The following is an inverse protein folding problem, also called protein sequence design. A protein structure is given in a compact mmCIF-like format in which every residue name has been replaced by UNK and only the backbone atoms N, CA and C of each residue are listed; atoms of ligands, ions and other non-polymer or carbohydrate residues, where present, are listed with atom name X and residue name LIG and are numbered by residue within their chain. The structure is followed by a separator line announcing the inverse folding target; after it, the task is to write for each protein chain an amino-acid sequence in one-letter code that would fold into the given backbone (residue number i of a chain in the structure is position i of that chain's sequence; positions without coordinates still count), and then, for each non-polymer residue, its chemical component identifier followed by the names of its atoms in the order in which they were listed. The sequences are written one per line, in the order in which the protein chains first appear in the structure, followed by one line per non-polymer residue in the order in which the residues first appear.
data_IF_256896042659
#
_entry.id   IF_256896042659
#
_cell.length_a   1.000
_cell.length_b   1.000
_cell.length_c   1.000
_cell.angle_alpha   90.00
_cell.angle_beta   90.00
_cell.angle_gamma   90.00
#
_symmetry.space_group_name_H-M   'P 1'
#
loop_
_entity.id
_entity.type
_entity.pdbx_description
1 polymer ?
#
# COMPACT_ATOMS: atom_id res chain seq x y z
N UNK A 1 2.18 -12.05 -0.77
CA UNK A 1 3.07 -11.75 -2.29
C UNK A 1 2.94 -13.22 -2.62
N UNK A 2 2.61 -13.21 -4.54
CA UNK A 2 2.85 -14.31 -5.03
C UNK A 2 3.93 -13.97 -5.77
N UNK A 3 5.08 -14.82 -5.86
CA UNK A 3 6.11 -14.53 -6.69
C UNK A 3 6.84 -15.73 -7.71
N UNK A 4 7.80 -15.43 -8.27
CA UNK A 4 8.05 -16.56 -8.97
C UNK A 4 8.92 -17.53 -8.73
N UNK A 5 8.76 -18.87 -8.93
CA UNK A 5 9.49 -20.09 -8.18
C UNK A 5 10.92 -19.73 -8.27
N UNK A 6 11.99 -20.21 -7.40
CA UNK A 6 13.22 -20.35 -7.53
C UNK A 6 13.64 -21.42 -7.26
N UNK A 7 15.11 -21.53 -7.50
CA UNK A 7 15.62 -23.11 -7.56
C UNK A 7 15.27 -23.67 -5.98
N UNK A 8 15.24 -22.62 -4.84
CA UNK A 8 15.33 -23.03 -3.16
C UNK A 8 13.44 -23.08 -3.15
N UNK A 9 12.70 -22.65 -3.98
CA UNK A 9 11.00 -22.27 -3.58
C UNK A 9 10.05 -23.01 -5.10
N UNK A 10 10.05 -24.09 -5.05
CA UNK A 10 9.15 -24.77 -6.08
C UNK A 10 7.64 -24.02 -6.03
N UNK A 11 7.10 -24.38 -7.39
CA UNK A 11 5.82 -24.42 -7.62
C UNK A 11 4.64 -24.78 -6.12
N UNK A 12 4.02 -23.73 -5.60
CA UNK A 12 3.03 -24.25 -4.78
C UNK A 12 4.07 -24.10 -3.10
N UNK A 13 4.98 -23.68 -2.90
CA UNK A 13 5.94 -23.06 -1.61
C UNK A 13 4.91 -22.22 -1.15
N UNK A 14 4.79 -22.07 0.20
CA UNK A 14 4.10 -20.98 0.77
C UNK A 14 5.54 -20.67 2.32
N UNK A 15 5.84 -19.97 1.90
CA UNK A 15 6.81 -19.14 3.24
C UNK A 15 5.49 -18.37 4.14
N UNK A 16 4.88 -18.63 5.25
CA UNK A 16 5.07 -17.74 6.73
C UNK A 16 5.27 -17.05 7.01
N UNK A 17 5.57 -15.92 7.51
CA UNK A 17 6.65 -15.00 8.33
C UNK A 17 5.63 -14.72 9.45
N UNK A 18 5.59 -15.28 10.70
CA UNK A 18 5.27 -14.68 11.64
C UNK A 18 5.36 -13.63 12.29
N UNK A 19 4.62 -12.70 13.18
CA UNK A 19 5.08 -11.61 13.52
C UNK A 19 5.61 -11.53 15.08
N UNK A 20 6.66 -10.84 14.81
CA UNK A 20 7.48 -10.60 16.34
C UNK A 20 7.30 -10.02 17.56
N UNK A 21 7.46 -10.77 18.09
CA UNK A 21 6.88 -9.66 19.89
C UNK A 21 6.53 -8.46 20.17
N UNK A 22 7.39 -8.02 19.30
CA UNK A 22 7.69 -6.12 19.32
C UNK A 22 6.40 -5.75 18.22
N UNK A 23 6.48 -6.00 17.53
CA UNK A 23 4.79 -6.23 16.64
C UNK A 23 3.55 -6.44 17.15
N UNK A 24 3.44 -7.54 17.73
CA UNK A 24 2.56 -8.07 18.25
C UNK A 24 2.06 -7.49 19.83
N UNK A 25 3.17 -6.83 20.56
CA UNK A 25 2.46 -5.82 21.67
C UNK A 25 2.13 -4.33 21.05
N UNK A 26 3.38 -3.63 19.72
CA UNK A 26 2.55 -2.63 19.41
C UNK A 26 0.97 -2.61 18.83
N UNK A 27 0.61 -4.08 18.01
CA UNK A 27 -0.74 -4.19 17.81
C UNK A 27 -1.77 -4.20 18.90
N UNK A 28 -1.42 -5.22 20.00
CA UNK A 28 -2.48 -4.79 21.31
C UNK A 28 -2.95 -3.57 22.23
N UNK A 29 -1.35 -2.72 21.89
CA UNK A 29 -1.48 -1.18 22.56
C UNK A 29 -2.18 -0.83 21.76
N UNK A 30 -2.10 -0.35 20.31
CA UNK A 30 -2.80 0.05 19.23
C UNK A 30 -4.39 0.10 19.47
N UNK A 31 -4.87 -1.22 19.91
CA UNK A 31 -6.44 -1.39 19.96
C UNK A 31 -6.71 -1.45 21.62
N UNK A 32 -5.73 -1.08 22.57
CA UNK A 32 -5.95 -1.27 23.83
C UNK A 32 -6.05 0.28 24.68
N UNK A 33 -5.44 1.24 23.38
CA UNK A 33 -5.08 2.41 24.45
C UNK A 33 -5.67 3.29 25.09
N UNK A 34 -6.44 2.98 24.98
CA UNK A 34 -7.83 4.42 25.06
C UNK A 34 -7.82 3.14 27.15
N UNK A 35 -7.58 2.19 27.24
CA UNK A 35 -7.76 1.40 28.63
C UNK A 35 -6.64 1.68 29.05
N UNK A 36 -5.54 2.24 28.37
CA UNK A 36 -3.91 2.27 29.46
C UNK A 36 -3.50 1.33 29.86
N UNK A 37 -3.40 0.39 28.79
CA UNK A 37 -2.21 -0.66 29.28
C UNK A 37 -0.91 0.02 29.86
N UNK A 38 -0.78 -1.11 31.22
CA UNK A 38 0.55 -0.39 31.79
C UNK A 38 1.49 -1.34 31.47
N UNK A 39 1.19 -2.60 30.91
CA UNK A 39 2.22 -3.37 30.72
C UNK A 39 2.78 -3.56 29.55
N UNK A 40 4.06 -3.42 29.56
CA UNK A 40 4.76 -3.65 28.37
C UNK A 40 5.51 -4.94 27.56
N UNK A 41 5.98 -5.78 28.28
CA UNK A 41 5.95 -7.09 27.40
C UNK A 41 4.25 -7.61 27.03
N UNK A 42 4.64 -8.80 25.84
CA UNK A 42 4.19 -9.55 25.38
C UNK A 42 3.10 -10.23 26.29
N UNK A 43 4.04 -11.37 27.13
CA UNK A 43 2.89 -12.16 27.97
C UNK A 43 2.29 -11.31 29.26
N UNK A 44 2.34 -10.24 29.75
CA UNK A 44 1.98 -9.27 30.64
C UNK A 44 0.86 -8.57 30.08
N UNK A 45 0.80 -7.94 29.04
CA UNK A 45 -0.83 -7.56 28.06
C UNK A 45 -1.36 -9.12 27.85
N UNK A 46 -1.18 -10.12 27.09
CA UNK A 46 -1.74 -10.87 27.55
C UNK A 46 -2.34 -12.17 28.53
N UNK A 47 -1.46 -11.72 29.47
CA UNK A 47 -2.48 -11.78 31.06
C UNK A 47 -3.17 -10.71 31.15
N UNK A 48 -2.66 -9.35 31.57
CA UNK A 48 -4.13 -8.41 31.18
C UNK A 48 -5.28 -8.33 30.68
N UNK A 49 -4.66 -8.50 29.24
CA UNK A 49 -6.49 -8.94 28.25
C UNK A 49 -7.22 -9.79 29.09
N UNK A 50 -6.58 -11.43 29.05
CA UNK A 50 -7.42 -12.52 29.72
C UNK A 50 -8.14 -11.97 31.15
N UNK A 51 -7.37 -11.58 32.16
CA UNK A 51 -7.68 -11.38 33.65
C UNK A 51 -8.72 -10.14 33.72
N UNK A 52 -8.55 -9.17 32.61
CA UNK A 52 -9.46 -8.03 32.27
C UNK A 52 -10.89 -8.24 30.95
N UNK A 53 -10.96 -9.82 30.87
CA UNK A 53 -11.96 -9.52 29.93
C UNK A 53 -11.91 -9.08 28.81
N UNK A 54 -11.06 -8.58 27.83
CA UNK A 54 -10.57 -7.23 27.10
C UNK A 54 -11.69 -7.90 25.83
N UNK A 55 -11.15 -9.12 25.88
CA UNK A 55 -12.34 -9.68 24.17
C UNK A 55 -13.83 -9.41 24.33
N UNK A 56 -14.35 -9.18 25.34
CA UNK A 56 -15.92 -8.64 25.60
C UNK A 56 -16.42 -7.47 26.63
N UNK A 57 -15.13 -6.61 26.27
CA UNK A 57 -14.94 -5.40 26.76
C UNK A 57 -15.80 -4.14 25.94
N UNK A 58 -17.28 -3.36 26.59
CA UNK A 58 -17.98 -2.88 26.26
C UNK A 58 -17.58 -1.49 24.97
N UNK A 59 -16.62 -0.96 25.48
CA UNK A 59 -15.78 -0.07 25.08
C UNK A 59 -14.95 -0.44 23.58
N UNK A 60 -14.76 -1.47 23.18
CA UNK A 60 -14.12 -2.15 22.30
C UNK A 60 -14.83 -2.66 20.98
N UNK A 61 -14.49 -2.17 19.73
CA UNK A 61 -15.58 -2.82 18.57
C UNK A 61 -15.32 -4.02 18.64
N UNK A 62 -16.24 -4.90 17.97
CA UNK A 62 -16.39 -6.35 18.13
C UNK A 62 -15.33 -6.63 17.13
N UNK A 63 -15.05 -5.64 15.86
CA UNK A 63 -13.70 -6.43 15.51
C UNK A 63 -12.42 -6.53 16.42
N UNK A 64 -12.23 -5.46 16.95
CA UNK A 64 -10.86 -5.27 18.19
C UNK A 64 -11.28 -6.69 19.33
N UNK A 65 -12.58 -6.59 19.69
CA UNK A 65 -12.87 -7.96 20.71
C UNK A 65 -12.68 -9.66 20.03
N UNK A 66 -13.13 -9.36 18.54
CA UNK A 66 -12.97 -10.80 17.98
C UNK A 66 -11.30 -11.08 18.05
N UNK A 67 -10.67 -10.15 17.30
CA UNK A 67 -8.82 -10.31 16.97
C UNK A 67 -8.14 -10.18 18.63
N UNK A 68 -8.70 -9.73 19.62
CA UNK A 68 -8.04 -10.35 21.36
C UNK A 68 -8.06 -11.88 21.51
N UNK A 69 -9.31 -12.27 21.27
CA UNK A 69 -9.71 -13.49 21.70
C UNK A 69 -8.87 -14.23 20.67
N UNK A 70 -8.84 -14.15 19.24
CA UNK A 70 -7.90 -14.87 18.51
C UNK A 70 -6.56 -14.81 19.00
N UNK A 71 -6.05 -13.88 19.16
CA UNK A 71 -4.78 -14.10 19.70
C UNK A 71 -4.41 -14.52 21.35
N UNK A 72 -5.44 -14.74 22.37
CA UNK A 72 -5.46 -15.88 23.26
C UNK A 72 -5.13 -16.97 22.97
N UNK A 73 -6.18 -16.97 21.89
CA UNK A 73 -6.65 -18.55 21.05
C UNK A 73 -5.34 -19.28 20.59
N UNK A 74 -4.88 -18.40 19.94
CA UNK A 74 -3.35 -19.06 19.59
C UNK A 74 -2.11 -18.87 20.07
N UNK A 75 -2.06 -17.88 21.49
CA UNK A 75 -1.02 -17.44 22.74
C UNK A 75 -0.30 -19.02 22.46
N UNK A 76 -0.49 -19.88 22.91
CA UNK A 76 0.41 -21.19 23.62
C UNK A 76 0.93 -21.91 22.63
N UNK A 77 0.42 -21.85 21.29
CA UNK A 77 0.97 -22.59 20.56
C UNK A 77 2.12 -21.51 19.19
N UNK A 78 1.86 -20.39 19.70
CA UNK A 78 2.74 -19.32 18.75
C UNK A 78 3.55 -18.79 19.56
N UNK A 79 3.73 -18.42 20.96
CA UNK A 79 4.48 -17.83 21.84
C UNK A 79 5.87 -18.33 21.36
N UNK A 80 6.25 -19.65 21.02
CA UNK A 80 7.61 -19.84 21.12
C UNK A 80 8.43 -19.75 19.50
N UNK A 81 7.39 -19.13 18.73
CA UNK A 81 7.51 -19.20 17.20
C UNK A 81 7.33 -17.63 16.22
N UNK A 82 7.23 -16.74 17.18
CA UNK A 82 7.60 -15.00 17.00
C UNK A 82 8.91 -14.89 16.24
N UNK A 83 8.83 -14.12 15.12
CA UNK A 83 9.78 -13.62 14.53
C UNK A 83 10.39 -14.76 13.88
N UNK A 84 9.87 -16.55 13.63
CA UNK A 84 9.94 -17.56 12.84
C UNK A 84 9.45 -16.71 11.32
N UNK A 85 10.06 -17.77 10.62
CA UNK A 85 9.04 -18.21 9.35
C UNK A 85 8.77 -19.83 9.61
N UNK A 86 7.96 -20.03 9.00
CA UNK A 86 7.13 -21.39 8.51
C UNK A 86 6.85 -21.72 7.34
N UNK A 87 7.25 -22.88 6.68
CA UNK A 87 7.37 -23.36 5.38
C UNK A 87 6.40 -24.39 5.18
N UNK A 88 5.18 -24.25 4.56
CA UNK A 88 4.23 -25.27 4.13
C UNK A 88 3.73 -24.96 2.64
N UNK A 89 2.89 -26.24 2.51
CA UNK A 89 2.66 -26.42 1.07
C UNK A 89 1.34 -25.19 0.71
N UNK A 90 0.76 -25.55 -0.91
CA UNK A 90 -0.04 -25.00 -0.67
C UNK A 90 -1.55 -25.22 -0.27
N UNK A 91 -1.57 -26.57 -0.31
CA UNK A 91 -2.91 -27.49 0.08
C UNK A 91 -2.58 -27.22 2.05
N UNK A 92 -1.63 -26.90 2.33
CA UNK A 92 -1.91 -26.64 3.72
C UNK A 92 -2.41 -25.00 4.13
N UNK A 93 -1.69 -24.12 2.81
CA UNK A 93 -2.24 -22.68 3.15
C UNK A 93 -3.77 -22.04 3.97
N UNK A 94 -4.93 -22.78 3.41
CA UNK A 94 -6.47 -22.47 3.67
C UNK A 94 -6.47 -22.38 5.45
N UNK A 95 -5.93 -23.90 5.90
CA UNK A 95 -5.80 -23.65 6.74
C UNK A 95 -5.20 -22.97 8.18
N UNK A 96 -4.39 -21.98 7.48
CA UNK A 96 -3.35 -20.56 8.22
C UNK A 96 -4.19 -19.84 7.80
N UNK A 97 -4.84 -19.07 7.28
CA UNK A 97 -5.60 -17.99 6.98
C UNK A 97 -7.10 -17.78 7.28
N UNK A 98 -7.96 -18.92 7.10
CA UNK A 98 -9.56 -19.55 7.60
C UNK A 98 -9.52 -19.51 8.94
N UNK A 99 -8.20 -19.76 10.18
CA UNK A 99 -8.35 -19.95 11.53
C UNK A 99 -8.23 -18.41 12.02
N UNK A 100 -8.50 -17.78 12.66
CA UNK A 100 -8.42 -16.45 12.76
C UNK A 100 -7.37 -16.35 13.89
N UNK A 101 -7.19 -17.72 15.11
CA UNK A 101 -6.21 -17.57 15.78
C UNK A 101 -4.67 -18.05 15.25
N UNK A 102 -4.81 -18.48 14.50
CA UNK A 102 -3.29 -18.43 13.20
C UNK A 102 -3.05 -17.50 12.25
N UNK A 103 -4.13 -16.72 12.26
CA UNK A 103 -4.03 -15.91 10.56
C UNK A 103 -3.59 -14.34 11.95
N UNK A 104 -4.11 -14.30 12.68
CA UNK A 104 -3.79 -12.63 13.43
C UNK A 104 -2.05 -12.64 14.09
N UNK A 105 -1.55 -13.98 14.00
CA UNK A 105 -0.03 -14.16 14.21
C UNK A 105 0.69 -13.80 12.67
N UNK A 106 0.24 -13.77 11.41
CA UNK A 106 1.08 -13.89 10.35
C UNK A 106 1.15 -11.96 10.21
N UNK A 107 2.62 -11.88 9.75
CA UNK A 107 2.91 -10.84 9.07
C UNK A 107 3.09 -10.73 7.74
N UNK A 108 3.36 -11.51 6.96
CA UNK A 108 3.63 -12.16 5.74
C UNK A 108 3.79 -13.42 5.13
N UNK A 109 3.14 -13.67 4.16
CA UNK A 109 2.93 -14.70 3.15
C UNK A 109 3.58 -14.46 2.04
N UNK A 110 4.68 -14.82 1.40
CA UNK A 110 5.24 -16.01 0.27
C UNK A 110 4.99 -16.94 -0.37
N UNK A 111 4.07 -16.98 -1.72
CA UNK A 111 3.10 -18.29 -2.45
C UNK A 111 4.44 -18.06 -3.55
N UNK A 112 4.68 -18.97 -3.83
CA UNK A 112 5.98 -19.22 -5.24
C UNK A 112 4.70 -20.30 -5.75
N UNK A 113 4.23 -19.52 -6.99
CA UNK A 113 3.52 -20.08 -8.31
C UNK A 113 4.29 -19.77 -9.84
N UNK A 114 4.06 -20.93 -10.02
CA UNK A 114 4.72 -21.13 -11.57
C UNK A 114 3.20 -20.46 -12.48
N UNK A 115 3.05 -19.24 -13.17
CA UNK A 115 2.61 -18.82 -13.90
C UNK A 115 2.67 -18.02 -14.54
N UNK A 116 1.90 -17.64 -16.06
CA UNK A 116 2.78 -16.61 -16.73
C UNK A 116 2.76 -15.26 -16.37
N UNK A 117 2.23 -14.70 -15.24
CA UNK A 117 2.58 -13.37 -14.51
C UNK A 117 4.17 -13.67 -14.14
N UNK A 118 3.62 -14.54 -13.63
CA UNK A 118 5.22 -14.44 -12.23
C UNK A 118 6.60 -15.57 -13.48
N UNK A 119 6.20 -16.03 -14.20
CA UNK A 119 7.30 -16.33 -15.16
C UNK A 119 7.74 -15.34 -16.34
N UNK A 120 7.21 -14.20 -16.54
CA UNK A 120 7.71 -13.09 -16.58
C UNK A 120 8.32 -11.94 -15.93
N UNK A 121 8.68 -12.85 -14.26
CA UNK A 121 9.28 -12.21 -13.43
C UNK A 121 8.52 -10.76 -12.41
N UNK A 122 7.27 -11.05 -12.77
CA UNK A 122 6.07 -9.83 -12.36
C UNK A 122 5.99 -11.04 -10.87
N UNK A 123 6.32 -9.75 -9.59
CA UNK A 123 5.81 -10.18 -8.07
C UNK A 123 4.49 -9.58 -7.41
N UNK A 124 3.11 -10.71 -7.52
CA UNK A 124 1.99 -10.03 -7.06
C UNK A 124 1.65 -9.54 -5.61
N UNK A 125 1.28 -8.62 -5.31
CA UNK A 125 1.87 -8.35 -3.90
C UNK A 125 0.13 -7.66 -3.65
N UNK A 126 -0.40 -8.25 -2.35
CA UNK A 126 -1.82 -8.53 -2.10
C UNK A 126 -1.62 -7.25 -0.69
N UNK A 127 -1.82 -6.05 -0.67
CA UNK A 127 -1.48 -5.05 0.52
C UNK A 127 -2.94 -4.95 1.57
N UNK A 128 -2.78 -5.12 3.13
CA UNK A 128 -3.86 -5.15 3.69
C UNK A 128 -4.68 -3.56 3.33
N UNK A 129 -6.02 -3.62 3.34
CA UNK A 129 -6.81 -2.94 2.87
C UNK A 129 -7.02 -1.33 3.68
N UNK A 130 -7.54 -0.28 3.28
CA UNK A 130 -7.81 0.49 3.84
C UNK A 130 -8.46 0.59 5.47
N UNK A 131 -9.02 -0.11 5.43
CA UNK A 131 -10.45 -0.35 6.53
C UNK A 131 -9.96 -1.62 7.75
N UNK A 132 -8.00 -1.84 7.45
CA UNK A 132 -7.48 -2.97 8.34
C UNK A 132 -7.43 -2.05 9.75
N UNK A 133 -7.92 -3.42 10.76
CA UNK A 133 -7.70 -3.04 11.83
C UNK A 133 -6.37 -2.12 12.67
N UNK A 134 -5.41 -2.39 11.90
CA UNK A 134 -4.53 -1.57 12.56
C UNK A 134 -4.06 -0.39 11.35
N UNK A 135 -3.72 1.23 12.00
CA UNK A 135 -3.57 1.52 11.07
C UNK A 135 -1.94 1.98 10.78
N UNK A 136 -1.29 0.55 11.13
CA UNK A 136 0.14 0.62 10.60
C UNK A 136 -0.07 -0.51 9.82
N UNK A 137 -0.66 -0.85 8.80
CA UNK A 137 -1.30 -1.69 7.52
C UNK A 137 -1.44 -0.49 6.43
N UNK A 138 -1.79 0.58 6.95
CA UNK A 138 -2.22 1.77 5.66
C UNK A 138 -0.68 2.12 5.72
N UNK A 139 0.35 2.20 6.63
CA UNK A 139 1.44 2.69 5.96
C UNK A 139 2.45 1.55 5.54
N UNK A 140 2.56 0.25 6.13
CA UNK A 140 2.89 -0.60 5.03
C UNK A 140 2.41 -0.51 3.47
N UNK A 141 1.05 -0.49 3.14
CA UNK A 141 0.62 -0.15 1.78
C UNK A 141 1.12 0.91 1.09
N UNK A 142 1.89 1.98 1.39
CA UNK A 142 2.01 3.28 1.34
C UNK A 142 3.75 2.88 0.85
N UNK A 143 4.38 2.23 1.90
CA UNK A 143 5.60 1.93 1.42
C UNK A 143 5.92 0.38 0.34
N UNK A 144 4.89 -0.03 0.06
CA UNK A 144 4.79 -1.04 -1.06
C UNK A 144 4.45 0.07 -2.50
N UNK A 145 3.34 0.64 -2.42
CA UNK A 145 2.94 1.87 -3.36
C UNK A 145 4.23 2.71 -3.60
N UNK A 146 5.24 2.88 -3.11
CA UNK A 146 6.13 3.81 -3.66
C UNK A 146 7.53 2.78 -4.34
N UNK A 147 7.42 1.38 -3.91
CA UNK A 147 8.36 0.98 -4.29
C UNK A 147 7.57 0.22 -5.86
N UNK A 148 6.54 -0.01 -5.76
CA UNK A 148 5.93 -0.72 -6.85
C UNK A 148 5.94 -0.13 -8.21
N UNK A 149 6.27 -1.00 -9.14
CA UNK A 149 6.41 -0.77 -10.86
C UNK A 149 5.02 -0.38 -11.43
N UNK A 150 3.95 -1.37 -10.46
CA UNK A 150 2.62 -0.70 -11.19
C UNK A 150 1.46 -1.23 -9.91
N UNK A 151 0.64 -0.43 -9.69
CA UNK A 151 -0.67 -0.07 -9.32
C UNK A 151 -1.91 -0.38 -9.35
N UNK A 152 -2.30 -1.68 -9.15
CA UNK A 152 -4.21 -1.63 -8.80
C UNK A 152 -4.57 -1.62 -8.16
N UNK A 153 -5.66 -0.94 -8.04
CA UNK A 153 -6.45 -0.37 -7.09
C UNK A 153 -7.93 -1.11 -7.31
N UNK A 154 -8.06 -1.82 -6.48
CA UNK A 154 -9.73 -3.03 -7.20
C UNK A 154 -10.74 -2.03 -5.69
N UNK A 155 -11.99 -1.59 -6.50
CA UNK A 155 -12.99 -1.06 -5.53
C UNK A 155 -14.01 -2.01 -6.11
N UNK A 156 -15.29 -2.19 -5.43
CA UNK A 156 -16.39 -2.80 -5.64
C UNK A 156 -17.44 -1.79 -6.04
N UNK A 157 -18.37 -2.49 -7.05
CA UNK A 157 -19.30 -1.67 -8.06
C UNK A 157 -20.37 -0.97 -6.74
N UNK A 158 -20.72 -1.97 -5.88
CA UNK A 158 -22.20 -1.38 -4.90
C UNK A 158 -21.41 -0.25 -4.51
N UNK A 159 -20.24 -0.11 -3.55
CA UNK A 159 -19.80 0.59 -3.24
C UNK A 159 -18.37 1.20 -3.58
N UNK A 160 -18.61 2.16 -4.62
CA UNK A 160 -17.48 2.02 -5.29
C UNK A 160 -15.94 2.98 -4.63
N UNK A 161 -16.36 4.34 -3.85
CA UNK A 161 -15.76 5.30 -2.95
C UNK A 161 -15.97 4.81 -1.72
N UNK A 162 -15.42 4.28 -0.26
CA UNK A 162 -16.18 4.53 0.64
C UNK A 162 -15.50 5.66 1.56
N UNK A 163 -16.04 6.04 2.55
CA UNK A 163 -15.25 6.73 3.32
C UNK A 163 -13.58 6.67 3.28
N UNK A 164 -13.16 5.22 4.03
CA UNK A 164 -11.83 4.94 3.70
C UNK A 164 -11.02 4.53 2.73
N UNK A 165 -11.81 4.56 2.00
CA UNK A 165 -10.79 4.86 0.43
C UNK A 165 -11.21 6.13 -0.09
N UNK A 166 -11.73 6.77 0.34
CA UNK A 166 -11.31 8.46 0.09
C UNK A 166 -10.05 8.92 0.61
N UNK A 167 -9.84 8.53 2.09
CA UNK A 167 -9.26 9.16 2.64
C UNK A 167 -7.58 8.51 2.42
N UNK A 168 -7.74 7.24 2.10
CA UNK A 168 -6.67 6.35 1.33
C UNK A 168 -6.15 7.13 -0.13
N UNK A 169 -6.86 7.35 -0.94
CA UNK A 169 -6.71 7.89 -2.15
C UNK A 169 -6.84 9.27 -2.07
N UNK A 170 -6.66 10.25 -1.19
CA UNK A 170 -6.00 11.39 -0.78
C UNK A 170 -4.99 11.77 -0.31
N UNK A 171 -4.56 10.35 0.51
CA UNK A 171 -2.94 10.39 0.84
C UNK A 171 -2.37 10.78 -0.57
N UNK A 172 -3.18 8.90 -1.05
CA UNK A 172 -2.05 8.63 -2.63
C UNK A 172 -1.87 9.57 -3.80
N UNK A 173 -3.04 10.55 -3.85
CA UNK A 173 -2.83 11.94 -4.93
C UNK A 173 -1.66 12.92 -4.26
N UNK A 174 -1.61 12.66 -2.66
CA UNK A 174 -0.97 13.83 -2.45
C UNK A 174 0.89 13.40 -2.96
N UNK A 175 1.09 11.65 -2.64
CA UNK A 175 2.14 10.95 -2.84
C UNK A 175 2.66 11.00 -4.44
N UNK A 176 1.89 11.04 -5.63
CA UNK A 176 1.33 11.34 -6.49
C UNK A 176 2.44 12.45 -7.09
N UNK A 177 2.36 13.37 -6.21
CA UNK A 177 2.72 14.66 -6.88
C UNK A 177 4.64 14.85 -7.20
N UNK A 178 5.00 13.80 -6.17
CA UNK A 178 6.11 13.07 -5.63
C UNK A 178 6.96 12.15 -6.89
N UNK A 179 5.92 11.46 -7.36
CA UNK A 179 6.18 10.26 -8.17
C UNK A 179 5.49 10.27 -10.13
N UNK A 180 5.79 10.55 -11.10
CA UNK A 180 5.47 10.29 -12.23
C UNK A 180 4.31 8.79 -12.02
N UNK A 181 2.97 9.10 -12.44
CA UNK A 181 2.29 7.55 -11.73
C UNK A 181 1.22 7.54 -13.01
N UNK A 182 2.05 7.28 -13.99
CA UNK A 182 0.95 6.47 -15.28
C UNK A 182 0.81 5.53 -15.05
N UNK A 183 1.23 5.03 -13.80
CA UNK A 183 1.33 3.12 -13.48
C UNK A 183 0.29 2.83 -12.97
N UNK A 184 -0.77 3.41 -12.97
CA UNK A 184 -2.46 2.99 -12.02
C UNK A 184 -3.08 2.70 -12.83
N UNK A 185 -3.72 1.42 -12.19
CA UNK A 185 -4.87 0.73 -13.10
C UNK A 185 -5.95 0.88 -11.66
N UNK A 186 -7.30 1.09 -12.23
CA UNK A 186 -8.12 0.99 -11.60
C UNK A 186 -9.60 0.56 -11.67
N UNK A 187 -9.83 -0.18 -11.04
CA UNK A 187 -11.16 -1.78 -11.36
C UNK A 187 -11.64 -1.62 -10.66
N UNK A 188 -13.16 -1.34 -10.98
CA UNK A 188 -14.42 -1.36 -10.56
C UNK A 188 -15.11 -3.10 -10.65
N UNK A 189 -14.62 -3.41 -9.64
CA UNK A 189 -15.16 -4.88 -9.83
C UNK A 189 -16.70 -5.36 -9.54
N UNK A 190 -17.01 -6.56 -9.75
CA UNK A 190 -18.58 -6.81 -9.83
C UNK A 190 -19.50 -6.37 -10.52
N UNK A 191 -18.96 -5.80 -11.89
CA UNK A 191 -19.59 -5.32 -12.92
C UNK A 191 -20.86 -5.83 -13.26
N UNK A 192 -20.98 -6.99 -13.23
CA UNK A 192 -22.19 -8.05 -13.27
C UNK A 192 -23.28 -7.80 -12.75
N UNK A 193 -23.18 -6.85 -11.43
CA UNK A 193 -24.41 -6.24 -10.77
C UNK A 193 -25.12 -5.41 -10.86
N UNK A 194 -24.43 -4.42 -12.56
CA UNK A 194 -25.00 -3.45 -13.39
C UNK A 194 -26.08 -3.84 -13.67
N UNK A 195 -27.22 -3.23 -13.93
CA UNK A 195 -28.66 -3.61 -14.50
C UNK A 195 -28.44 -3.45 -15.82
N UNK A 196 -27.78 -2.49 -16.16
CA UNK A 196 -27.29 -2.08 -18.12
C UNK A 196 -26.19 -1.25 -17.93
N UNK A 197 -25.80 -1.18 -19.05
CA UNK A 197 -24.23 -0.37 -19.46
C UNK A 197 -24.87 1.02 -18.87
N UNK A 198 -26.21 1.81 -18.72
CA UNK A 198 -25.74 3.35 -18.19
C UNK A 198 -25.44 3.27 -16.97
N UNK A 199 -26.37 2.22 -16.23
CA UNK A 199 -26.17 2.06 -14.87
C UNK A 199 -24.40 2.00 -14.57
N UNK A 200 -24.11 1.05 -15.24
CA UNK A 200 -22.62 0.67 -15.08
C UNK A 200 -21.90 2.23 -15.38
N UNK A 201 -22.08 2.83 -16.85
CA UNK A 201 -21.21 4.43 -17.44
C UNK A 201 -21.33 5.28 -15.85
N UNK A 202 -22.83 5.29 -15.10
CA UNK A 202 -22.94 6.30 -14.32
C UNK A 202 -21.65 5.82 -12.98
N UNK A 203 -21.52 4.62 -12.88
CA UNK A 203 -20.66 4.49 -11.56
C UNK A 203 -19.37 4.69 -11.79
N UNK A 204 -18.99 4.37 -13.23
CA UNK A 204 -17.48 4.70 -13.62
C UNK A 204 -17.25 5.85 -14.22
N UNK A 205 -17.84 6.85 -14.23
CA UNK A 205 -18.14 8.43 -14.47
C UNK A 205 -17.87 9.09 -13.11
N UNK A 206 -18.75 8.43 -11.80
CA UNK A 206 -18.48 8.99 -10.24
C UNK A 206 -17.31 8.23 -10.77
N UNK A 207 -16.87 7.31 -10.21
CA UNK A 207 -15.17 7.00 -9.87
C UNK A 207 -14.44 7.95 -10.18
N UNK A 208 -14.35 7.96 -11.96
CA UNK A 208 -13.26 8.92 -12.60
C UNK A 208 -13.59 10.46 -12.07
N UNK A 209 -14.69 11.29 -11.49
CA UNK A 209 -14.78 12.61 -11.00
C UNK A 209 -14.36 12.53 -9.59
N UNK A 210 -14.61 11.65 -8.35
CA UNK A 210 -13.33 11.39 -7.45
C UNK A 210 -12.30 11.26 -7.39
N UNK A 211 -11.49 10.63 -8.68
CA UNK A 211 -9.92 10.41 -8.69
C UNK A 211 -9.69 11.83 -8.78
N UNK A 212 -10.77 12.44 -9.76
CA UNK A 212 -9.76 13.90 -10.67
C UNK A 212 -9.97 14.91 -8.98
N UNK A 213 -11.02 14.61 -8.55
CA UNK A 213 -11.04 15.43 -6.81
C UNK A 213 -9.78 15.59 -6.00
N UNK A 214 -9.59 13.87 -6.04
CA UNK A 214 -8.07 13.80 -5.01
C UNK A 214 -6.97 13.89 -5.80
N UNK A 215 -7.18 14.94 -6.69
CA UNK A 215 -5.86 14.49 -7.60
C UNK A 215 -5.11 13.55 -8.66
N UNK A 216 -5.35 12.43 -8.96
CA UNK A 216 -5.60 11.61 -9.47
C UNK A 216 -6.13 11.74 -10.60
N UNK A 217 -5.45 12.35 -12.16
CA UNK A 217 -5.64 12.42 -13.23
C UNK A 217 -4.85 11.34 -14.08
N UNK A 218 -5.09 10.87 -15.61
CA UNK A 218 -4.56 10.32 -16.50
C UNK A 218 -4.97 8.72 -15.73
N UNK A 219 -6.61 8.85 -15.69
CA UNK A 219 -6.73 6.93 -14.65
C UNK A 219 -7.13 6.20 -15.85
N UNK A 220 -6.41 4.79 -15.81
CA UNK A 220 -7.06 3.66 -16.70
C UNK A 220 -7.81 2.99 -16.21
N UNK A 221 -9.51 3.31 -15.89
CA UNK A 221 -10.64 2.91 -14.75
C UNK A 221 -11.12 1.62 -16.03
N UNK A 222 -11.18 0.69 -15.30
CA UNK A 222 -11.69 -0.74 -16.23
C UNK A 222 -13.20 -1.50 -15.06
N UNK A 223 -14.06 -1.49 -15.51
CA UNK A 223 -15.36 -2.43 -15.07
C UNK A 223 -14.60 -3.92 -15.41
N UNK A 224 -14.71 -4.39 -14.49
CA UNK A 224 -14.95 -6.15 -14.16
C UNK A 224 -15.71 -7.20 -13.78
N UNK A 225 -16.07 -8.04 -14.02
CA UNK A 225 -16.35 -8.82 -13.35
C UNK A 225 -14.77 -10.27 -12.82
N UNK A 226 -14.46 -10.37 -11.78
CA UNK A 226 -13.67 -10.99 -11.46
C UNK A 226 -14.20 -12.24 -11.19
N UNK A 227 -15.51 -12.66 -10.46
CA UNK A 227 -16.25 -13.99 -10.74
C UNK A 227 -16.35 -14.58 -12.07
N UNK A 228 -16.99 -13.55 -13.23
CA UNK A 228 -17.42 -14.50 -14.19
C UNK A 228 -16.49 -14.66 -15.06
N UNK A 229 -15.30 -13.73 -14.71
CA UNK A 229 -14.12 -13.90 -15.41
C UNK A 229 -13.69 -15.37 -15.17
N UNK A 230 -13.30 -15.35 -14.00
CA UNK A 230 -12.60 -17.08 -13.18
C UNK A 230 -13.78 -17.82 -13.66
N UNK A 231 -15.00 -18.08 -13.75
CA UNK A 231 -15.76 -19.08 -14.11
C UNK A 231 -15.54 -19.35 -15.77
N UNK A 232 -15.58 -18.70 -16.39
CA UNK A 232 -15.16 -18.83 -17.52
C UNK A 232 -14.25 -19.39 -18.03
N UNK A 233 -12.78 -18.96 -17.23
CA UNK A 233 -11.59 -19.76 -17.99
C UNK A 233 -11.60 -21.13 -17.00
N UNK A 234 -11.83 -21.48 -15.86
CA UNK A 234 -12.66 -22.94 -15.38
C UNK A 234 -13.09 -23.83 -16.24
N UNK A 235 -14.30 -22.95 -17.12
CA UNK A 235 -14.94 -23.91 -17.94
C UNK A 235 -14.05 -23.47 -19.33
N UNK A 236 -13.19 -23.01 -19.46
CA UNK A 236 -12.30 -23.15 -21.22
C UNK A 236 -13.30 -22.05 -21.72
N UNK A 237 -14.13 -21.19 -21.51
CA UNK A 237 -14.89 -20.12 -22.58
C UNK A 237 -14.07 -19.14 -22.48
N UNK A 238 -14.36 -18.44 -23.78
CA UNK A 238 -13.42 -16.68 -24.32
C UNK A 238 -13.95 -16.00 -23.22
N UNK A 239 -13.10 -15.59 -22.50
CA UNK A 239 -13.35 -14.70 -20.97
C UNK A 239 -13.35 -13.52 -21.76
N UNK A 240 -14.85 -12.56 -21.10
CA UNK A 240 -15.52 -11.64 -21.18
C UNK A 240 -14.35 -10.67 -21.96
N UNK A 241 -15.20 -9.13 -22.58
CA UNK A 241 -13.99 -7.98 -23.24
C UNK A 241 -13.59 -7.86 -22.42
N UNK A 242 -14.78 -7.11 -21.11
CA UNK A 242 -14.05 -6.55 -20.26
C UNK A 242 -12.42 -6.52 -19.08
N UNK A 243 -12.50 -8.28 -19.01
CA UNK A 243 -11.45 -8.57 -18.57
C UNK A 243 -9.71 -8.63 -19.59
N UNK A 244 -10.53 -8.91 -20.75
CA UNK A 244 -9.58 -9.25 -21.85
C UNK A 244 -8.66 -7.64 -22.27
N UNK A 245 -9.52 -6.24 -22.21
CA UNK A 245 -9.13 -4.96 -22.15
C UNK A 245 -8.23 -4.74 -21.06
N UNK A 246 -8.59 -4.97 -20.13
CA UNK A 246 -7.68 -4.64 -18.59
C UNK A 246 -6.54 -5.52 -19.07
N UNK A 247 -5.99 -6.58 -19.50
CA UNK A 247 -5.27 -7.64 -19.53
C UNK A 247 -4.27 -7.10 -20.52
N UNK A 248 -4.86 -6.19 -21.65
CA UNK A 248 -4.53 -5.81 -22.98
C UNK A 248 -3.26 -5.07 -22.19
N UNK A 249 -4.23 -4.20 -22.04
CA UNK A 249 -3.92 -2.28 -21.55
C UNK A 249 -2.37 -3.19 -20.35
N UNK A 250 -3.06 -3.35 -18.91
CA UNK A 250 -1.35 -3.87 -18.46
C UNK A 250 -1.07 -4.59 -18.25
N UNK A 251 -0.78 -5.96 -19.82
CA UNK A 251 0.54 -6.48 -20.23
C UNK A 251 1.14 -5.44 -21.30
N UNK A 252 0.91 -4.42 -22.17
CA UNK A 252 0.83 -3.56 -22.77
C UNK A 252 2.28 -2.46 -21.89
N UNK A 253 1.26 -2.22 -20.95
CA UNK A 253 2.04 -1.49 -20.06
C UNK A 253 3.58 -2.53 -19.12
N UNK A 254 3.32 -3.33 -19.14
CA UNK A 254 4.24 -4.01 -18.76
C UNK A 254 5.70 -4.42 -19.40
N UNK A 255 5.27 -4.96 -21.05
CA UNK A 255 5.96 -4.97 -21.55
C UNK A 255 6.65 -3.64 -22.48
N UNK A 256 6.11 -3.13 -22.75
CA UNK A 256 6.50 -1.96 -23.09
C UNK A 256 6.92 -0.29 -21.92
N UNK A 257 6.11 -0.22 -21.73
CA UNK A 257 5.87 0.90 -20.60
C UNK A 257 7.07 1.00 -19.88
N UNK A 258 6.85 0.13 -18.78
CA UNK A 258 7.36 0.39 -17.56
C UNK A 258 9.60 -0.19 -18.06
N UNK A 259 9.39 -0.52 -19.03
CA UNK A 259 11.14 -0.47 -19.46
C UNK A 259 11.38 0.22 -19.86
N UNK A 260 10.19 1.31 -20.70
CA UNK A 260 10.65 2.74 -21.32
C UNK A 260 10.75 3.69 -20.17
N UNK A 261 9.98 3.69 -19.00
CA UNK A 261 10.08 4.23 -17.65
C UNK A 261 11.31 4.01 -17.31
N UNK A 262 11.78 3.36 -16.91
CA UNK A 262 12.43 3.14 -16.26
C UNK A 262 14.17 3.45 -17.04
N UNK A 263 14.49 2.88 -18.42
CA UNK A 263 15.25 3.65 -19.15
C UNK A 263 15.05 5.22 -18.68
N UNK A 264 14.16 5.67 -18.92
CA UNK A 264 14.13 7.35 -18.59
C UNK A 264 14.38 7.35 -17.20
N UNK A 265 14.39 7.26 -16.30
CA UNK A 265 14.22 6.82 -14.91
C UNK A 265 15.79 7.07 -14.84
N UNK A 266 16.81 6.03 -15.02
CA UNK A 266 18.10 5.89 -15.32
C UNK A 266 18.80 6.92 -15.72
N UNK A 267 18.29 7.38 -17.05
CA UNK A 267 19.14 8.42 -17.77
C UNK A 267 19.21 9.84 -17.00
N UNK A 268 18.00 9.95 -16.56
CA UNK A 268 17.52 10.88 -15.50
C UNK A 268 18.49 11.39 -14.09
N UNK A 269 18.60 10.19 -13.63
CA UNK A 269 19.72 9.13 -12.84
C UNK A 269 21.16 9.86 -13.12
N UNK A 270 21.73 9.24 -13.78
CA UNK A 270 23.36 9.66 -14.60
C UNK A 270 22.89 10.87 -15.30
N UNK A 271 21.92 11.73 -15.55
CA UNK A 271 22.42 13.47 -16.42
C UNK A 271 22.30 13.93 -14.86
N UNK A 272 21.93 14.11 -14.04
CA UNK A 272 21.13 14.27 -12.42
C UNK A 272 23.14 13.85 -12.05
N UNK A 273 23.46 12.90 -11.33
CA UNK A 273 24.99 12.76 -11.19
C UNK A 273 25.53 13.22 -12.46
N UNK A 274 26.13 13.39 -13.53
CA UNK A 274 26.78 13.92 -13.72
C UNK A 274 26.59 15.73 -13.78
N UNK A 275 25.88 16.20 -13.89
CA UNK A 275 25.69 17.61 -13.16
C UNK A 275 26.33 18.01 -11.69
N UNK A 276 26.17 17.04 -10.85
CA UNK A 276 26.49 17.45 -9.24
C UNK A 276 28.36 17.21 -9.68
N UNK A 277 28.40 16.30 -10.51
CA UNK A 277 30.07 15.82 -10.67
C UNK A 277 30.85 17.32 -11.42
N UNK A 278 30.29 17.51 -12.44
CA UNK A 278 30.21 19.06 -13.11
C UNK A 278 30.96 20.11 -12.14
N UNK A 279 29.69 20.39 -11.08
CA UNK A 279 29.66 20.85 -10.34
C UNK A 279 31.23 20.94 -9.54
N UNK A 280 31.14 19.89 -9.14
CA UNK A 280 32.15 19.58 -8.19
C UNK A 280 33.56 19.87 -8.61
N UNK A 281 33.58 19.30 -9.84
CA UNK A 281 34.80 19.81 -10.36
C UNK A 281 35.31 21.07 -10.85
N UNK A 282 34.03 21.96 -10.97
CA UNK A 282 34.15 23.22 -11.72
C UNK A 282 34.58 23.78 -9.77
N UNK A 283 33.61 23.79 -9.12
CA UNK A 283 34.06 24.00 -7.50
C UNK A 283 35.60 23.82 -7.24
N UNK A 284 36.32 22.74 -7.44
CA UNK A 284 37.44 22.30 -7.46
C UNK A 284 38.50 23.14 -7.98
N UNK A 285 38.13 23.56 -9.08
CA UNK A 285 38.97 24.31 -9.97
C UNK A 285 39.21 25.73 -9.66
N UNK A 286 38.18 26.28 -8.90
CA UNK A 286 38.01 27.73 -9.01
C UNK A 286 39.27 27.90 -7.97
N UNK A 287 39.90 29.28 -7.84
CA UNK A 287 40.90 29.73 -7.06
C UNK A 287 40.04 29.59 -6.00
N UNK A 288 41.25 29.83 -4.40
CA UNK A 288 40.41 29.86 -2.96
C UNK A 288 39.89 31.07 -3.21
N UNK A 289 40.63 32.31 -3.66
CA UNK A 289 39.25 33.35 -3.42
C UNK A 289 38.04 33.79 -4.17
N UNK A 290 38.44 32.61 -4.89
CA UNK A 290 36.43 32.72 -5.83
C UNK A 290 36.21 31.87 -5.30
N UNK A 291 36.29 30.94 -4.67
CA UNK A 291 35.80 30.17 -3.36
C UNK A 291 35.25 30.64 -2.13
N UNK A 292 35.91 31.61 -1.66
CA UNK A 292 35.19 31.86 -0.69
C UNK A 292 34.23 33.38 -1.01
N UNK A 293 34.32 33.90 -2.26
CA UNK A 293 33.03 34.79 -2.42
C UNK A 293 32.40 33.99 -2.94
N UNK A 294 32.44 32.49 -3.09
CA UNK A 294 31.01 31.96 -3.76
C UNK A 294 30.48 31.09 -2.54
N UNK A 295 31.44 30.82 -1.42
CA UNK A 295 30.65 30.46 0.01
C UNK A 295 29.81 31.81 0.18
N UNK A 296 30.32 32.83 0.39
CA UNK A 296 29.44 33.85 0.93
C UNK A 296 28.67 34.21 0.43
N UNK A 297 28.33 34.11 -1.11
CA UNK A 297 27.23 34.17 -1.85
C UNK A 297 26.10 33.59 -1.11
N UNK A 298 26.99 31.92 -1.10
CA UNK A 298 25.73 30.74 -1.19
C UNK A 298 24.68 30.88 0.72
N UNK A 299 26.10 31.53 1.41
CA UNK A 299 25.52 31.74 2.94
C UNK A 299 25.01 32.61 2.71
N UNK A 300 24.49 33.95 2.08
CA UNK A 300 23.94 35.13 1.68
C UNK A 300 22.60 34.79 1.37
N UNK A 301 22.27 33.97 -0.14
CA UNK A 301 21.34 33.07 -0.34
C UNK A 301 20.41 32.30 0.41
N UNK A 302 21.14 31.48 1.36
CA UNK A 302 20.69 30.04 2.15
C UNK A 302 19.87 30.90 3.33
N UNK A 303 20.29 32.29 3.91
CA UNK A 303 19.60 33.38 4.52
C UNK A 303 18.86 33.60 4.17
N UNK A 304 18.85 34.39 2.98
CA UNK A 304 17.48 34.90 2.36
C UNK A 304 15.93 34.19 2.19
N UNK A 305 16.65 32.48 1.93
CA UNK A 305 15.17 31.93 1.95
C UNK A 305 15.31 31.17 3.15
N UNK A 306 16.05 30.82 3.89
CA UNK A 306 15.30 30.78 5.83
C UNK A 306 14.38 32.16 6.14
N UNK A 307 14.37 33.62 6.21
CA UNK A 307 13.65 34.43 6.07
C UNK A 307 12.49 34.69 5.55
N UNK A 308 12.83 34.04 3.94
CA UNK A 308 11.48 33.98 3.37
C UNK A 308 10.78 32.59 3.99
N UNK A 309 10.90 31.81 4.29
CA UNK A 309 10.63 30.73 4.98
C UNK A 309 9.74 31.02 6.29
N UNK A 310 10.67 31.64 7.17
CA UNK A 310 10.63 31.89 8.40
C UNK A 310 8.97 33.04 8.34
N UNK A 311 9.18 34.11 7.72
CA UNK A 311 7.83 34.84 7.30
C UNK A 311 6.93 34.47 6.10
N UNK A 312 6.85 33.36 5.90
CA UNK A 312 5.50 32.57 5.01
C UNK A 312 5.01 31.92 6.41
N UNK A 313 3.92 33.20 6.56
CA UNK A 313 2.74 32.88 7.44
C UNK A 313 1.86 31.88 7.75
N UNK A 314 2.63 30.92 7.96
CA UNK A 314 1.63 29.13 7.86
C UNK A 314 0.36 29.24 8.35
N UNK A 315 0.11 30.23 9.59
CA UNK A 315 -0.77 30.70 10.33
C UNK A 315 -1.79 30.81 9.63
N UNK A 316 -1.55 31.79 8.20
CA UNK A 316 -2.75 32.46 7.84
C UNK A 316 -2.75 31.88 6.37
N UNK A 317 -2.35 30.91 6.52
CA UNK A 317 -2.84 29.49 5.00
C UNK A 317 -3.46 28.72 5.64
N UNK A 318 -2.79 28.05 6.95
CA UNK A 318 -3.91 26.66 7.89
C UNK A 318 -5.66 28.15 7.86
N UNK A 319 -5.45 28.74 8.52
CA UNK A 319 -6.20 30.17 8.75
C UNK A 319 -7.76 29.87 7.69
N UNK A 320 -7.07 29.88 6.63
CA UNK A 320 -7.87 30.11 4.99
C UNK A 320 -8.20 28.86 4.56
N UNK A 321 -7.25 28.27 5.03
CA UNK A 321 -8.15 26.13 4.56
C UNK A 321 -8.92 26.18 6.03
N UNK A 322 -8.95 26.13 6.62
CA UNK A 322 -9.55 25.99 8.16
C UNK A 322 -11.10 26.64 7.89
N UNK A 323 -10.79 28.19 8.06
CA UNK A 323 -12.58 28.85 6.82
C UNK A 323 -13.23 28.44 5.68
N UNK A 324 -12.53 27.73 4.67
CA UNK A 324 -12.67 27.28 3.91
C UNK A 324 -13.32 25.80 3.96
N UNK A 325 -13.04 24.77 4.96
CA UNK A 325 -13.44 23.49 5.40
C UNK A 325 -14.63 23.79 6.23
N UNK A 326 -14.67 25.32 6.86
CA UNK A 326 -16.04 25.17 7.52
C UNK A 326 -17.02 26.42 7.04
N UNK A 327 -16.95 26.55 5.56
CA UNK A 327 -18.04 27.26 4.86
C UNK A 327 -18.61 26.15 4.01
N UNK A 328 -17.70 24.49 3.47
CA UNK A 328 -18.64 23.40 3.15
C UNK A 328 -19.45 22.51 4.19
#
# INVERSE_FOLDING_TARGET
RISPITKENEHGTVIITLKDEKTLVDDLRSITKDLQPESQSFNELIGWIKDNQLYEHPELTKTYQSYLLAVLNGYNERKNKLGKTIQITLEEFPAFVTDESKACYIEAVDLYYDCDLTRKGITLVDTPGADSVNARHTNVAFDYIKQADAIIYVTYYNHAITSADRDFLIQLGRVKEAFELDKMFFIVNASDLAQDESELKLVLDYVEEQLMQFRIRHTKIFAVSSKLSLEERIKQIDVNNEMKEFEKDFYTFIEEDLAALTIQAAMWDINRTKLTLENFITSANLDQNVREQRIEQLKEQKQKFKNVIANTNIDISNKRIMERIERQ
#
